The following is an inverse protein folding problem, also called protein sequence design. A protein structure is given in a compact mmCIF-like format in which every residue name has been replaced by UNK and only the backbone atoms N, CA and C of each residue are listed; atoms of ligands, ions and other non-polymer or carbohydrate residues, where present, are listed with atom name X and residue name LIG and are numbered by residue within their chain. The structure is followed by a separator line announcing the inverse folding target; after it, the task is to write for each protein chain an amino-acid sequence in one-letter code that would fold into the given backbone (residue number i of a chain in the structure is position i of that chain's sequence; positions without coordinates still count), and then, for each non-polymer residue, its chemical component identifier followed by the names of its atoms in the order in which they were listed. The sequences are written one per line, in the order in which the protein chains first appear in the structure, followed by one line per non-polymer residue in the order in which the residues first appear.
data_IF_186743203919
#
_entry.id   IF_186743203919
#
_cell.length_a   1.000
_cell.length_b   1.000
_cell.length_c   1.000
_cell.angle_alpha   90.00
_cell.angle_beta   90.00
_cell.angle_gamma   90.00
#
_symmetry.space_group_name_H-M   'P 1'
#
loop_
_entity.id
_entity.type
_entity.pdbx_description
1 polymer ?
#
# COMPACT_ATOMS: atom_id res chain seq x y z
N UNK A 1 -18.74 11.60 -1.71
CA UNK A 1 -17.50 11.08 -3.04
C UNK A 1 -16.82 12.82 -2.99
N UNK A 2 -15.70 12.53 -3.54
CA UNK A 2 -14.99 13.55 -4.19
C UNK A 2 -15.40 13.84 -5.80
N UNK A 3 -15.25 14.90 -6.55
CA UNK A 3 -15.58 15.19 -7.18
C UNK A 3 -14.65 14.55 -8.66
N UNK A 4 -14.76 14.61 -9.68
CA UNK A 4 -13.89 14.17 -10.80
C UNK A 4 -12.59 15.54 -10.74
N UNK A 5 -12.04 14.87 -11.01
CA UNK A 5 -10.13 15.93 -11.24
C UNK A 5 -9.36 14.99 -12.48
N UNK A 6 -8.90 15.71 -13.12
CA UNK A 6 -7.47 15.23 -14.27
C UNK A 6 -6.77 14.10 -13.58
N UNK A 7 -6.13 14.16 -12.51
CA UNK A 7 -5.13 13.02 -11.54
C UNK A 7 -5.72 11.69 -11.13
N UNK A 8 -7.10 11.63 -11.16
CA UNK A 8 -7.83 10.53 -10.61
C UNK A 8 -7.19 10.05 -9.18
N UNK A 9 -6.95 8.92 -9.51
CA UNK A 9 -6.34 8.61 -8.19
C UNK A 9 -5.29 7.46 -8.19
N UNK A 10 -4.17 7.28 -8.02
CA UNK A 10 -2.89 6.00 -7.42
C UNK A 10 -3.78 5.06 -7.05
N UNK A 11 -3.54 3.85 -7.92
CA UNK A 11 -3.94 2.58 -7.02
C UNK A 11 -2.65 1.89 -6.57
N UNK A 12 -2.59 1.33 -5.35
CA UNK A 12 -1.51 0.20 -5.10
C UNK A 12 -2.18 -0.90 -4.65
N UNK A 13 -1.71 -2.42 -5.76
CA UNK A 13 -2.14 -3.59 -5.30
C UNK A 13 -1.23 -4.49 -4.66
N UNK A 14 -1.78 -5.29 -3.25
CA UNK A 14 -1.62 -5.45 -2.16
C UNK A 14 -1.45 -7.13 -2.88
N UNK A 15 -0.49 -7.93 -3.69
CA UNK A 15 -0.23 -9.07 -4.50
C UNK A 15 0.07 -9.94 -2.62
N UNK A 16 -0.06 -11.08 -2.84
CA UNK A 16 0.73 -11.46 -1.82
C UNK A 16 0.65 -12.72 -2.25
N UNK A 17 1.54 -13.55 -2.75
CA UNK A 17 2.21 -14.75 -2.60
C UNK A 17 1.41 -16.02 -1.88
N UNK A 18 1.40 -15.37 -0.39
CA UNK A 18 0.65 -16.36 0.78
C UNK A 18 -0.31 -16.34 1.04
N UNK A 19 -0.72 -15.38 1.50
CA UNK A 19 -2.24 -15.25 2.62
C UNK A 19 -2.90 -13.97 1.75
N UNK A 20 -4.31 -14.28 1.89
CA UNK A 20 -5.25 -13.40 1.44
C UNK A 20 -5.38 -12.45 3.04
N UNK A 21 -5.42 -11.03 2.53
CA UNK A 21 -5.91 -10.45 3.79
C UNK A 21 -7.43 -9.79 4.10
N UNK A 22 -7.63 -10.65 5.14
CA UNK A 22 -9.17 -10.72 5.27
C UNK A 22 -8.97 -10.12 6.47
N UNK A 23 -10.62 -9.16 6.04
CA UNK A 23 -10.78 -7.87 7.58
C UNK A 23 -12.38 -8.01 7.90
N UNK A 24 -12.73 -7.56 9.03
CA UNK A 24 -13.81 -7.27 9.01
C UNK A 24 -13.91 -5.79 9.68
N UNK A 25 -15.59 -5.63 9.60
CA UNK A 25 -16.09 -4.22 10.31
C UNK A 25 -15.41 -4.01 11.46
N UNK A 26 -14.33 -3.02 11.36
CA UNK A 26 -13.82 -2.45 12.54
C UNK A 26 -12.29 -2.98 12.76
N UNK A 27 -11.79 -3.75 12.16
CA UNK A 27 -10.38 -4.22 12.03
C UNK A 27 -9.26 -2.99 11.76
N UNK A 28 -8.33 -2.70 12.19
CA UNK A 28 -7.79 -1.08 11.62
C UNK A 28 -6.17 -2.33 10.80
N UNK A 29 -5.92 -1.50 10.01
CA UNK A 29 -4.52 -1.71 9.00
C UNK A 29 -3.51 -0.48 10.03
N UNK A 30 -2.38 -0.74 10.27
CA UNK A 30 -1.58 0.09 10.77
C UNK A 30 0.02 -0.09 10.44
N UNK A 31 0.71 0.94 9.67
CA UNK A 31 1.55 0.94 8.65
C UNK A 31 2.58 2.14 8.49
N UNK A 32 3.39 1.63 7.91
CA UNK A 32 3.95 3.15 7.18
C UNK A 32 3.94 3.02 5.55
N UNK A 33 3.86 4.15 5.24
CA UNK A 33 4.11 4.39 3.80
C UNK A 33 5.57 5.70 3.06
N UNK A 34 6.39 5.14 3.17
CA UNK A 34 7.97 5.91 2.51
C UNK A 34 7.59 5.71 0.95
N UNK A 35 8.06 7.16 0.28
CA UNK A 35 8.23 7.41 -0.49
C UNK A 35 10.03 8.28 -0.62
N UNK A 36 10.35 8.05 -1.64
CA UNK A 36 11.68 8.76 -1.91
C UNK A 36 11.98 8.47 -3.84
N UNK A 37 12.72 9.59 -4.26
CA UNK A 37 13.25 9.89 -5.11
C UNK A 37 13.54 8.44 -5.93
N UNK A 38 14.07 8.16 -6.62
CA UNK A 38 15.11 6.68 -7.21
C UNK A 38 16.32 6.87 -7.72
N UNK A 39 17.48 6.80 -7.15
CA UNK A 39 18.93 6.78 -7.21
C UNK A 39 18.88 6.95 -8.81
N UNK A 40 18.45 6.40 -9.94
CA UNK A 40 18.84 5.89 -11.04
C UNK A 40 18.28 7.38 -12.26
N UNK A 41 16.89 7.62 -11.48
CA UNK A 41 16.26 8.74 -12.20
C UNK A 41 15.94 9.48 -11.25
N UNK A 42 16.04 10.74 -10.44
CA UNK A 42 15.41 11.07 -9.71
C UNK A 42 13.71 11.74 -10.18
N UNK A 43 13.27 11.61 -10.95
CA UNK A 43 11.69 12.02 -11.69
C UNK A 43 11.09 10.31 -11.09
N UNK A 44 11.51 9.86 -11.34
CA UNK A 44 10.86 8.33 -10.48
C UNK A 44 10.79 8.53 -9.24
N UNK A 45 9.62 7.88 -8.85
CA UNK A 45 9.43 7.13 -7.30
C UNK A 45 9.13 6.28 -6.93
N UNK A 46 10.21 5.68 -5.96
CA UNK A 46 10.23 4.84 -5.29
C UNK A 46 9.39 4.85 -4.13
N UNK A 47 8.26 3.82 -4.11
CA UNK A 47 7.60 3.56 -2.97
C UNK A 47 7.16 2.33 -2.05
N UNK A 48 7.50 2.33 -0.96
CA UNK A 48 7.47 1.19 0.10
C UNK A 48 6.38 1.41 1.37
N UNK A 49 5.95 0.40 1.39
CA UNK A 49 4.40 0.18 2.06
C UNK A 49 4.42 -0.89 2.98
N UNK A 50 4.29 -0.92 4.05
CA UNK A 50 4.44 -1.53 5.09
C UNK A 50 3.12 -1.78 6.07
N UNK A 51 2.88 -2.79 6.17
CA UNK A 51 1.71 -2.70 6.86
C UNK A 51 1.26 -3.84 8.07
N UNK A 52 0.92 -3.84 9.18
CA UNK A 52 0.30 -4.84 9.77
C UNK A 52 -1.43 -4.73 9.81
N UNK A 53 -1.96 -5.95 9.54
CA UNK A 53 -3.47 -5.36 9.55
C UNK A 53 -4.26 -6.51 10.63
N UNK A 54 -4.56 -5.91 11.68
CA UNK A 54 -4.94 -6.73 13.22
C UNK A 54 -6.37 -7.14 12.49
N UNK A 55 -6.65 -8.49 12.39
CA UNK A 55 -8.66 -9.07 12.63
C UNK A 55 -8.74 -9.34 13.99
N UNK A 56 -9.68 -10.08 14.00
CA UNK A 56 -10.42 -10.55 15.02
C UNK A 56 -9.42 -11.67 15.83
N UNK A 57 -8.89 -12.53 14.65
CA UNK A 57 -8.24 -14.10 14.45
C UNK A 57 -7.13 -14.21 14.33
N UNK A 58 -6.90 -13.26 13.47
CA UNK A 58 -5.22 -13.19 12.39
C UNK A 58 -4.62 -11.99 12.44
N UNK A 59 -3.22 -11.99 12.49
CA UNK A 59 -2.11 -10.58 12.40
C UNK A 59 -1.77 -11.39 10.40
N UNK A 60 -2.05 -9.90 9.60
CA UNK A 60 -1.35 -9.95 8.48
C UNK A 60 -0.40 -9.08 8.58
N UNK A 61 0.69 -9.68 8.22
CA UNK A 61 1.92 -8.16 7.97
C UNK A 61 2.02 -8.32 6.58
N UNK A 62 2.04 -7.15 5.94
CA UNK A 62 2.39 -7.16 4.57
C UNK A 62 3.42 -5.94 4.37
N UNK A 63 4.42 -6.56 2.81
CA UNK A 63 5.55 -5.22 2.71
C UNK A 63 5.51 -5.50 0.98
N UNK A 64 5.24 -4.19 0.29
CA UNK A 64 5.52 -4.23 -0.78
C UNK A 64 5.84 -2.79 -1.24
N UNK A 65 7.21 -3.45 -2.40
CA UNK A 65 7.99 -2.04 -3.03
C UNK A 65 7.14 -1.78 -4.26
N UNK A 66 7.21 -0.36 -4.71
CA UNK A 66 7.00 -0.23 -5.85
C UNK A 66 7.36 1.10 -6.57
N UNK A 67 7.43 1.01 -8.36
CA UNK A 67 7.91 2.23 -8.71
C UNK A 67 6.63 2.68 -9.57
N UNK A 68 6.84 3.93 -9.71
CA UNK A 68 5.95 4.71 -10.67
C UNK A 68 7.09 5.81 -11.56
N UNK A 69 7.07 5.41 -12.78
CA UNK A 69 7.97 6.05 -13.98
C UNK A 69 7.42 6.32 -15.14
#
# INVERSE_FOLDING_TARGET
DAPYTHWKQTLFYFDHDDEDIMLHKGDKITGKLNLRPNPKNDRDLDFDIDFTAQGQQTQTKYHGEYRMH
#
